data_IF_324540381632
#
_entry.id   IF_324540381632
#
_cell.length_a   1.000
_cell.length_b   1.000
_cell.length_c   1.000
_cell.angle_alpha   90.00
_cell.angle_beta   90.00
_cell.angle_gamma   90.00
#
_symmetry.space_group_name_H-M   'P 1'
#
loop_
_entity.id
_entity.type
_entity.pdbx_description
1 polymer ?
#
# COMPACT_ATOMS: atom_id res chain seq x y z
N UNK A 1 -15.21 -7.82 -25.77
CA UNK A 1 -13.75 -7.77 -25.73
C UNK A 1 -13.40 -6.69 -24.75
N UNK A 2 -12.93 -6.77 -23.42
CA UNK A 2 -12.72 -5.49 -23.09
C UNK A 2 -11.38 -5.36 -22.53
N UNK A 3 -10.50 -5.61 -23.25
CA UNK A 3 -8.93 -5.12 -22.73
C UNK A 3 -8.43 -4.18 -23.97
N UNK A 4 -8.38 -2.57 -23.71
CA UNK A 4 -7.78 -1.39 -24.75
C UNK A 4 -6.93 -0.68 -23.54
N UNK A 5 -5.81 -0.12 -23.84
CA UNK A 5 -4.64 0.05 -23.15
C UNK A 5 -5.44 1.77 -22.83
N UNK A 6 -5.72 1.99 -21.90
CA UNK A 6 -6.20 2.86 -21.41
C UNK A 6 -7.05 3.34 -20.35
N UNK A 7 -6.93 4.62 -19.27
CA UNK A 7 -8.06 4.67 -18.13
C UNK A 7 -9.49 4.45 -18.02
N UNK A 8 -9.85 2.69 -18.56
CA UNK A 8 -11.29 3.10 -18.55
C UNK A 8 -11.92 1.63 -17.90
N UNK A 9 -11.31 1.16 -16.82
CA UNK A 9 -12.32 0.28 -16.22
C UNK A 9 -14.00 0.06 -16.41
N UNK A 10 -14.36 -0.57 -16.25
CA UNK A 10 -15.70 -0.42 -16.79
C UNK A 10 -16.58 -0.77 -15.38
N UNK A 11 -15.96 -1.57 -15.02
CA UNK A 11 -15.86 -2.39 -13.60
C UNK A 11 -15.30 -2.55 -12.47
N UNK A 12 -15.40 -1.91 -11.10
CA UNK A 12 -14.37 -2.07 -10.44
C UNK A 12 -14.87 -3.26 -9.48
N UNK A 13 -14.45 -4.00 -8.67
CA UNK A 13 -14.40 -4.99 -7.90
C UNK A 13 -13.46 -4.57 -7.17
N UNK A 14 -13.94 -4.38 -5.47
CA UNK A 14 -13.36 -4.08 -3.88
C UNK A 14 -14.06 -5.02 -3.32
N UNK A 15 -12.36 -5.62 -3.00
CA UNK A 15 -12.47 -6.61 -1.77
C UNK A 15 -11.93 -6.03 -0.48
N UNK A 16 -12.53 -6.42 0.55
CA UNK A 16 -12.47 -6.66 1.88
C UNK A 16 -11.63 -7.58 2.60
N UNK A 17 -10.39 -8.02 2.89
CA UNK A 17 -10.07 -8.98 4.01
C UNK A 17 -9.52 -8.89 5.03
N UNK A 18 -10.33 -9.91 5.92
CA UNK A 18 -9.67 -9.97 7.24
C UNK A 18 -7.97 -10.27 7.20
N UNK A 19 -7.65 -9.21 8.41
CA UNK A 19 -5.57 -9.98 8.24
C UNK A 19 -5.16 -11.33 8.66
N UNK A 20 -6.02 -11.48 9.67
CA UNK A 20 -5.28 -13.02 10.66
C UNK A 20 -6.03 -14.07 10.26
N UNK A 21 -7.51 -14.11 10.03
CA UNK A 21 -8.11 -15.52 9.46
C UNK A 21 -7.94 -15.01 7.45
N UNK A 22 -7.35 -14.43 7.20
CA UNK A 22 -7.39 -14.31 5.77
C UNK A 22 -8.66 -14.33 5.14
N UNK A 23 -9.83 -14.29 5.70
CA UNK A 23 -11.45 -14.33 5.23
C UNK A 23 -11.98 -13.19 3.89
N UNK A 24 -12.41 -13.25 3.26
CA UNK A 24 -13.09 -12.21 2.55
C UNK A 24 -14.31 -11.71 3.29
N UNK A 25 -14.43 -10.81 4.01
CA UNK A 25 -15.91 -9.83 4.54
C UNK A 25 -16.33 -9.75 3.34
N UNK A 26 -15.92 -8.67 2.15
CA UNK A 26 -16.61 -8.03 1.59
C UNK A 26 -16.30 -8.10 0.36
N UNK A 27 -17.33 -8.06 -0.95
CA UNK A 27 -16.87 -8.18 -2.19
C UNK A 27 -17.98 -7.14 -2.37
N UNK A 28 -17.14 -5.79 -3.20
CA UNK A 28 -18.22 -5.20 -4.21
C UNK A 28 -17.89 -4.72 -5.49
N UNK A 29 -18.78 -4.64 -6.65
CA UNK A 29 -18.44 -4.53 -7.95
C UNK A 29 -19.53 -3.52 -7.89
N UNK A 30 -18.85 -3.02 -8.90
CA UNK A 30 -19.59 -1.18 -8.83
C UNK A 30 -19.21 -1.12 -10.64
N UNK A 31 -20.18 -0.67 -11.04
CA UNK A 31 -20.07 -0.35 -12.95
C UNK A 31 -19.79 1.37 -12.59
N UNK A 32 -18.53 1.69 -13.71
CA UNK A 32 -19.04 2.87 -14.01
C UNK A 32 -19.69 3.64 -14.06
N UNK A 33 -20.55 3.57 -14.43
CA UNK A 33 -21.68 4.33 -14.82
C UNK A 33 -22.39 5.11 -13.45
N UNK A 34 -21.99 4.27 -12.70
CA UNK A 34 -22.50 4.75 -11.04
C UNK A 34 -21.34 5.92 -10.33
N UNK A 35 -20.54 6.21 -11.29
CA UNK A 35 -19.58 7.37 -10.97
C UNK A 35 -19.66 8.49 -11.84
N UNK A 36 -20.49 8.61 -12.98
CA UNK A 36 -20.16 10.22 -13.86
C UNK A 36 -19.06 9.46 -15.14
N UNK A 37 -18.99 8.58 -15.47
CA UNK A 37 -17.87 7.69 -16.03
C UNK A 37 -16.33 8.25 -15.47
N UNK A 38 -15.94 8.33 -13.95
CA UNK A 38 -14.56 8.74 -13.33
C UNK A 38 -13.99 8.15 -12.69
N UNK A 39 -13.19 7.19 -12.99
CA UNK A 39 -12.62 5.90 -12.57
C UNK A 39 -11.71 5.99 -11.24
N UNK A 40 -11.26 7.18 -10.59
CA UNK A 40 -10.84 7.34 -9.47
C UNK A 40 -11.92 7.53 -8.10
N UNK A 41 -13.27 7.90 -8.98
CA UNK A 41 -14.74 7.71 -7.76
C UNK A 41 -14.89 6.12 -7.56
N UNK A 42 -14.54 5.41 -8.19
CA UNK A 42 -15.22 4.07 -8.25
C UNK A 42 -14.58 3.43 -7.13
N UNK A 43 -12.78 3.35 -7.07
CA UNK A 43 -12.27 2.77 -6.16
C UNK A 43 -12.89 3.33 -4.87
N UNK A 44 -12.75 4.77 -4.45
CA UNK A 44 -13.27 5.25 -3.54
C UNK A 44 -14.68 5.29 -3.50
N UNK A 45 -15.78 5.06 -4.14
CA UNK A 45 -17.07 4.68 -3.89
C UNK A 45 -17.21 2.56 -3.59
N UNK A 46 -16.37 2.16 -4.11
CA UNK A 46 -15.71 0.48 -3.37
C UNK A 46 -15.21 0.82 -2.05
N UNK A 47 -14.46 1.14 -1.59
CA UNK A 47 -14.19 1.61 -0.27
C UNK A 47 -15.30 1.94 1.03
N UNK A 48 -15.99 2.89 0.39
CA UNK A 48 -16.94 3.92 1.18
C UNK A 48 -18.23 2.37 1.76
N UNK A 49 -18.90 2.05 0.31
CA UNK A 49 -19.64 0.29 0.13
C UNK A 49 -19.38 -0.25 1.00
N UNK A 50 -17.73 -0.94 0.57
CA UNK A 50 -17.04 -2.14 1.68
C UNK A 50 -17.52 -1.68 3.03
N UNK A 51 -16.75 -0.50 3.48
CA UNK A 51 -16.45 -0.17 4.74
C UNK A 51 -18.18 0.23 5.72
N UNK A 52 -19.52 1.05 4.86
CA UNK A 52 -20.59 0.49 5.43
C UNK A 52 -21.01 -0.83 5.53
N UNK A 53 -20.62 -1.83 4.65
CA UNK A 53 -21.18 -3.41 4.88
C UNK A 53 -20.49 -3.97 6.06
N UNK A 54 -19.22 -3.89 6.24
CA UNK A 54 -18.51 -4.31 7.11
C UNK A 54 -19.21 -3.71 8.61
N UNK A 55 -19.51 -2.41 8.73
CA UNK A 55 -20.30 -1.76 9.78
C UNK A 55 -21.54 -2.05 10.25
N UNK A 56 -22.32 -2.25 9.07
CA UNK A 56 -23.68 -2.60 9.16
C UNK A 56 -23.76 -4.51 9.48
N UNK A 57 -22.95 -5.06 9.59
CA UNK A 57 -23.04 -6.60 9.85
C UNK A 57 -22.50 -6.67 11.15
N UNK A 58 -22.45 -5.33 11.92
CA UNK A 58 -21.76 -5.33 13.43
C UNK A 58 -19.84 -5.21 13.83
N UNK A 59 -19.51 -5.55 12.77
CA UNK A 59 -18.51 -5.29 12.43
C UNK A 59 -17.14 -4.09 13.14
N UNK A 60 -16.69 -4.47 14.02
CA UNK A 60 -15.59 -3.52 14.46
C UNK A 60 -14.18 -3.63 13.61
N UNK A 61 -14.24 -2.68 13.19
CA UNK A 61 -12.53 -2.44 12.25
C UNK A 61 -11.87 -1.36 13.04
N UNK A 62 -10.34 -2.10 13.82
CA UNK A 62 -9.71 -1.22 14.29
C UNK A 62 -8.41 -0.76 13.72
N UNK A 63 -8.53 -1.13 12.37
CA UNK A 63 -7.38 -1.26 11.34
C UNK A 63 -7.77 -1.29 9.97
N UNK A 64 -7.41 -0.25 9.20
CA UNK A 64 -7.50 -0.91 7.64
C UNK A 64 -6.50 -0.40 6.54
N UNK A 65 -5.92 -1.56 6.41
CA UNK A 65 -4.54 -1.29 5.12
C UNK A 65 -4.95 -1.34 3.62
N UNK A 66 -4.32 -0.09 3.49
CA UNK A 66 -4.38 0.62 1.84
C UNK A 66 -3.42 1.02 1.12
N UNK A 67 -3.58 0.31 0.18
CA UNK A 67 -2.57 1.80 -0.81
C UNK A 67 -2.30 3.03 -0.77
N UNK A 68 -1.08 3.83 -1.42
CA UNK A 68 -1.02 5.39 -0.43
C UNK A 68 -2.11 6.14 -1.93
N UNK A 69 -3.29 5.56 -2.00
CA UNK A 69 -4.40 6.48 -2.89
C UNK A 69 -4.80 7.83 -2.17
N UNK A 70 -4.12 8.31 -2.42
CA UNK A 70 -4.88 9.77 -2.29
C UNK A 70 -6.29 10.43 -1.69
N UNK A 71 -7.06 10.03 -2.29
CA UNK A 71 -9.11 10.15 -2.15
C UNK A 71 -9.33 9.15 -1.20
N UNK A 72 -8.57 7.88 -0.86
CA UNK A 72 -8.91 6.83 0.21
C UNK A 72 -8.48 7.56 1.50
N UNK A 73 -7.34 8.33 1.34
CA UNK A 73 -6.42 8.06 2.68
C UNK A 73 -7.46 9.76 2.74
N UNK A 74 -8.41 10.31 2.13
CA UNK A 74 -8.37 11.78 2.59
C UNK A 74 -9.97 11.00 3.37
N UNK A 75 -11.06 10.12 2.75
CA UNK A 75 -11.78 9.74 3.57
C UNK A 75 -11.11 9.08 4.52
N UNK A 76 -10.28 8.49 4.95
CA UNK A 76 -10.28 7.88 6.19
C UNK A 76 -9.61 8.99 7.03
N UNK A 77 -9.26 9.86 6.95
CA UNK A 77 -8.82 11.62 7.86
C UNK A 77 -10.15 11.69 8.19
N UNK A 78 -11.39 12.07 6.95
CA UNK A 78 -12.08 12.88 7.20
C UNK A 78 -13.74 12.08 7.97
N UNK A 79 -13.52 10.72 7.73
CA UNK A 79 -15.22 10.21 7.60
C UNK A 79 -14.87 9.21 8.73
N UNK A 80 -13.62 8.58 8.91
CA UNK A 80 -12.74 6.97 9.70
C UNK A 80 -11.94 7.21 10.75
N UNK A 81 -12.15 8.49 11.20
CA UNK A 81 -11.28 9.21 12.07
C UNK A 81 -10.84 8.07 13.41
N UNK A 82 -11.50 7.14 13.66
CA UNK A 82 -11.92 6.58 14.77
C UNK A 82 -10.38 5.08 14.21
N UNK A 83 -10.68 4.73 12.97
CA UNK A 83 -10.14 3.48 12.78
C UNK A 83 -8.70 4.19 12.36
N UNK A 84 -7.52 3.28 12.47
CA UNK A 84 -6.12 3.56 12.61
C UNK A 84 -5.72 3.14 11.01
N UNK A 85 -5.49 4.26 10.05
CA UNK A 85 -5.14 4.14 8.38
C UNK A 85 -3.62 3.62 8.94
N UNK A 86 -3.22 2.20 7.83
CA UNK A 86 -2.12 2.39 7.41
C UNK A 86 -1.84 1.80 6.00
N UNK A 87 -0.40 1.87 5.42
CA UNK A 87 -0.22 1.72 4.15
C UNK A 87 0.09 0.42 3.61
N UNK A 88 0.20 -0.67 2.96
CA UNK A 88 0.73 -1.17 2.48
C UNK A 88 2.02 -1.34 2.05
N UNK A 89 2.61 -2.17 3.24
CA UNK A 89 4.19 -2.37 3.14
C UNK A 89 4.97 -2.77 2.12
N UNK A 90 3.91 -3.53 1.35
CA UNK A 90 4.91 -4.03 -0.09
C UNK A 90 4.70 -3.81 -1.13
N UNK A 91 3.87 -2.80 -1.45
CA UNK A 91 3.75 -1.61 -2.07
C UNK A 91 4.93 -0.50 -1.63
N UNK A 92 5.12 -0.45 -0.43
CA UNK A 92 6.09 0.53 0.18
C UNK A 92 7.41 -0.39 -0.39
N UNK A 93 7.86 -1.56 0.16
CA UNK A 93 9.31 -1.99 -0.59
C UNK A 93 9.03 -2.28 -2.32
N UNK A 94 8.07 -2.21 -2.83
CA UNK A 94 8.33 -2.89 -4.21
C UNK A 94 8.38 -0.96 -4.53
N UNK A 95 7.89 -0.19 -4.23
CA UNK A 95 8.76 1.27 -4.51
C UNK A 95 9.98 1.44 -4.37
N UNK A 96 10.15 0.95 -3.21
CA UNK A 96 11.94 0.89 -2.65
C UNK A 96 12.71 0.37 -3.31
N UNK A 97 12.37 -0.61 -4.09
CA UNK A 97 13.23 -1.50 -4.93
C UNK A 97 13.53 -0.80 -6.26
N UNK A 98 12.11 -0.12 -6.86
CA UNK A 98 11.94 0.80 -7.76
C UNK A 98 12.97 1.59 -8.06
N UNK A 99 13.39 2.40 -6.53
CA UNK A 99 14.14 4.05 -6.53
C UNK A 99 15.91 2.92 -6.58
N UNK A 100 16.09 2.00 -5.80
CA UNK A 100 17.09 1.64 -5.72
C UNK A 100 18.03 1.64 -7.11
N UNK A 101 16.85 0.54 -7.96
CA UNK A 101 17.56 0.07 -8.73
C UNK A 101 18.29 1.51 -10.20
N UNK A 102 16.89 2.00 -10.11
CA UNK A 102 16.76 3.81 -10.73
C UNK A 102 18.47 4.22 -10.17
N UNK A 103 18.37 4.72 -9.23
CA UNK A 103 19.72 5.27 -8.63
C UNK A 103 20.96 4.12 -8.97
N UNK A 104 20.69 2.88 -8.60
CA UNK A 104 22.16 1.93 -9.42
C UNK A 104 22.84 2.40 -11.27
N UNK A 105 21.42 2.78 -12.08
CA UNK A 105 21.73 3.28 -13.22
C UNK A 105 22.99 4.25 -13.49
N UNK A 106 23.47 4.77 -12.35
CA UNK A 106 24.49 5.80 -11.96
C UNK A 106 25.60 4.93 -11.87
N UNK A 107 26.63 5.57 -12.33
CA UNK A 107 28.07 4.99 -12.79
C UNK A 107 29.21 5.01 -11.54
N UNK A 108 28.30 6.33 -10.43
CA UNK A 108 28.86 6.45 -9.19
C UNK A 108 28.09 5.62 -8.32
N UNK A 109 27.38 4.99 -8.70
CA UNK A 109 25.83 4.24 -7.74
C UNK A 109 26.08 2.75 -7.99
N UNK A 110 26.83 2.10 -8.90
CA UNK A 110 26.59 0.61 -9.35
C UNK A 110 26.35 -0.51 -8.31
N UNK A 111 26.84 0.02 -7.14
CA UNK A 111 26.79 -1.04 -6.27
C UNK A 111 25.41 -1.10 -5.80
N UNK A 112 24.24 -0.08 -5.96
CA UNK A 112 23.38 -0.64 -5.26
C UNK A 112 22.57 -1.38 -6.05
N UNK A 113 22.87 -1.47 -7.06
CA UNK A 113 22.16 -3.07 -7.95
C UNK A 113 22.26 -4.14 -7.50
N UNK A 114 23.44 -4.37 -6.73
CA UNK A 114 24.31 -5.93 -5.74
C UNK A 114 23.18 -5.88 -4.86
N UNK A 115 23.04 -5.17 -4.23
CA UNK A 115 22.32 -4.81 -2.96
C UNK A 115 20.95 -4.24 -2.80
N UNK A 116 20.14 -4.10 -3.77
CA UNK A 116 18.96 -3.54 -4.02
C UNK A 116 17.91 -4.41 -3.54
N UNK A 117 18.12 -5.87 -3.77
CA UNK A 117 17.09 -7.00 -3.29
C UNK A 117 17.46 -7.45 -1.17
N UNK A 118 18.95 -7.57 -1.17
CA UNK A 118 18.66 -7.20 0.20
C UNK A 118 18.06 -5.53 1.36
N UNK A 119 18.54 -4.72 0.65
CA UNK A 119 17.73 -3.42 1.21
C UNK A 119 16.39 -3.47 1.05
N UNK A 120 16.04 -4.01 0.46
CA UNK A 120 14.17 -4.28 0.08
C UNK A 120 13.74 -4.81 0.89
N UNK A 121 14.70 -6.23 1.30
CA UNK A 121 14.36 -7.24 2.35
C UNK A 121 14.84 -7.21 3.80
N UNK A 122 15.11 -6.22 4.01
CA UNK A 122 15.56 -5.77 5.21
C UNK A 122 14.50 -4.77 5.74
N UNK A 123 14.43 -3.94 4.72
CA UNK A 123 13.40 -2.50 4.96
C UNK A 123 11.92 -3.86 5.37
N UNK A 124 11.48 -4.51 4.83
CA UNK A 124 10.51 -5.59 4.38
C UNK A 124 10.47 -5.81 6.18
N UNK A 125 11.65 -6.96 6.53
CA UNK A 125 11.84 -7.41 8.05
C UNK A 125 11.47 -5.99 9.02
N UNK A 126 12.13 -5.20 8.98
CA UNK A 126 11.82 -4.18 9.94
C UNK A 126 10.86 -3.81 9.84
N UNK A 127 10.16 -3.11 9.00
CA UNK A 127 8.59 -3.25 8.93
C UNK A 127 7.62 -3.82 9.67
N UNK A 128 8.24 -5.64 9.59
CA UNK A 128 7.35 -6.40 9.97
C UNK A 128 7.64 -6.50 11.95
N UNK A 129 8.85 -5.93 12.18
CA UNK A 129 9.51 -6.22 13.89
C UNK A 129 9.33 -4.85 14.39
N UNK A 130 9.49 -3.46 14.12
CA UNK A 130 9.90 -2.66 14.75
C UNK A 130 7.89 -2.22 15.51
N UNK A 131 7.88 -1.71 16.48
CA UNK A 131 6.68 -1.77 17.30
C UNK A 131 7.17 0.22 17.00
N UNK A 132 7.64 0.74 16.59
CA UNK A 132 7.11 2.65 16.49
C UNK A 132 8.22 2.88 15.17
N UNK A 133 8.13 4.20 15.23
CA UNK A 133 8.98 4.75 14.34
C UNK A 133 9.99 4.85 14.69
N UNK A 134 10.69 5.06 15.39
CA UNK A 134 12.05 5.63 16.48
C UNK A 134 12.56 4.31 15.74
N UNK A 135 12.26 2.73 16.40
CA UNK A 135 13.02 1.51 16.19
C UNK A 135 12.90 1.19 14.56
N UNK A 136 11.73 1.45 13.91
CA UNK A 136 12.12 1.63 12.83
C UNK A 136 13.29 2.76 11.74
N UNK A 137 13.16 3.77 12.27
CA UNK A 137 14.29 4.70 11.77
C UNK A 137 15.53 3.88 11.78
N UNK A 138 15.79 3.80 13.21
CA UNK A 138 17.40 3.31 13.72
C UNK A 138 17.67 2.05 12.64
N UNK A 139 16.98 0.78 12.77
CA UNK A 139 16.84 -0.29 12.44
C UNK A 139 17.65 0.37 10.75
N UNK A 140 16.69 1.12 9.79
CA UNK A 140 16.83 0.73 8.68
C UNK A 140 17.71 2.11 8.82
N UNK A 141 18.34 2.70 9.14
CA UNK A 141 19.72 3.92 8.88
C UNK A 141 20.94 2.93 9.49
N UNK A 142 20.74 2.01 10.21
CA UNK A 142 21.90 1.51 10.29
C UNK A 142 21.93 0.96 9.50
N UNK A 143 21.48 -0.09 9.23
CA UNK A 143 21.66 -0.81 7.85
C UNK A 143 22.03 -0.50 6.89
N UNK A 144 21.47 1.03 6.86
CA UNK A 144 22.11 1.49 5.47
C UNK A 144 23.57 2.16 5.46
N UNK A 145 23.94 2.61 7.03
CA UNK A 145 25.04 3.46 6.98
C UNK A 145 26.44 2.49 7.16
N UNK A 146 26.03 1.04 8.13
CA UNK A 146 26.71 -0.25 7.48
C UNK A 146 27.25 -0.33 6.20
N UNK A 147 26.35 -0.58 5.44
CA UNK A 147 26.31 -1.00 3.91
C UNK A 147 26.92 -0.08 3.61
N UNK A 148 26.65 1.13 3.04
CA UNK A 148 27.53 2.49 2.87
C UNK A 148 28.89 2.12 3.27
N UNK A 149 29.10 2.25 4.24
CA UNK A 149 30.47 2.12 5.21
C UNK A 149 31.03 1.00 4.06
N UNK A 150 30.86 -0.30 3.82
CA UNK A 150 31.35 -1.38 2.82
C UNK A 150 31.74 -1.16 1.75
N UNK A 151 30.73 -0.43 1.08
CA UNK A 151 31.12 0.33 -0.50
C UNK A 151 31.95 1.50 -0.49
N UNK A 152 32.74 1.74 0.43
CA UNK A 152 33.27 2.90 -0.07
C UNK A 152 35.01 2.60 0.66
#
# INVERSE_FOLDING_TARGET
RMDSPGHCAQYCTYTFMENDSKKVISVKTMDKRETEQKNANLEKLGFIRGMQDVRERGLQVKEVVTDAHLQIGAVMKKVYKEVKHSHDIWHAAKNLGKKLIAAGQDKNCRELLKWSKDIVNHFWYTCKIANDLDEFMVRVVHFIDFYLSLCI
#
